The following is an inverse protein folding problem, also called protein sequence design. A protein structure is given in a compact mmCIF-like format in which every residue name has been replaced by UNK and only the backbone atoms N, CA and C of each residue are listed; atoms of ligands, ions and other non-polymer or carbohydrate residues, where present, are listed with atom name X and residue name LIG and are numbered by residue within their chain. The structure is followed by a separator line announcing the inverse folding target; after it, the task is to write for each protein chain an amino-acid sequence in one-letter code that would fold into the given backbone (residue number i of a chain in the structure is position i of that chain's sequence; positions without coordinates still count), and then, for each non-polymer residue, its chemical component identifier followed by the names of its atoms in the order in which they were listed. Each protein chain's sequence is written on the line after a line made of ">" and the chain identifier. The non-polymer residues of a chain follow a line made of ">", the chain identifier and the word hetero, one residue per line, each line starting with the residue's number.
data_IF_280553172316
#
_entry.id   IF_280553172316
#
_cell.length_a   1.000
_cell.length_b   1.000
_cell.length_c   1.000
_cell.angle_alpha   90.00
_cell.angle_beta   90.00
_cell.angle_gamma   90.00
#
_symmetry.space_group_name_H-M   'P 1'
#
loop_
_entity.id
_entity.type
_entity.pdbx_description
1 polymer ?
#
# COMPACT_ATOMS: atom_id res chain seq x y z
N UNK A 1 -20.23 -22.14 -16.55
CA UNK A 1 -19.30 -21.47 -15.38
C UNK A 1 -18.43 -22.28 -14.14
N UNK A 2 -17.83 -22.18 -14.36
CA UNK A 2 -16.19 -22.62 -13.27
C UNK A 2 -15.80 -21.84 -12.74
N UNK A 3 -15.60 -21.81 -11.54
CA UNK A 3 -14.57 -20.75 -10.78
C UNK A 3 -13.07 -21.36 -11.05
N UNK A 4 -12.32 -19.78 -11.44
CA UNK A 4 -11.09 -19.93 -12.27
C UNK A 4 -10.40 -19.86 -10.84
N UNK A 5 -9.14 -21.41 -11.00
CA UNK A 5 -8.56 -21.54 -10.23
C UNK A 5 -7.29 -20.68 -10.15
N UNK A 6 -7.31 -19.98 -9.12
CA UNK A 6 -6.01 -19.26 -8.87
C UNK A 6 -4.98 -20.10 -8.38
N UNK A 7 -3.94 -21.17 -8.96
CA UNK A 7 -2.83 -21.87 -8.57
C UNK A 7 -1.58 -20.46 -7.66
N UNK A 8 -1.96 -20.87 -6.56
CA UNK A 8 -0.76 -20.24 -5.81
C UNK A 8 0.27 -21.37 -5.83
N UNK A 9 1.27 -21.02 -6.27
CA UNK A 9 2.48 -22.11 -6.13
C UNK A 9 3.25 -21.66 -4.81
N UNK A 10 3.68 -22.29 -3.97
CA UNK A 10 4.43 -22.21 -3.06
C UNK A 10 4.28 -21.57 -1.47
N UNK A 11 3.76 -22.86 -0.87
CA UNK A 11 3.94 -23.19 0.37
C UNK A 11 5.42 -23.68 1.05
N UNK A 12 6.05 -23.09 1.62
CA UNK A 12 7.34 -23.84 2.05
C UNK A 12 6.83 -24.47 3.61
N UNK A 13 6.05 -25.27 4.16
CA UNK A 13 6.42 -25.99 5.28
C UNK A 13 7.61 -26.76 5.00
N UNK A 14 8.63 -26.79 5.94
CA UNK A 14 9.44 -27.93 6.18
C UNK A 14 9.06 -28.82 6.57
N UNK A 15 8.89 -30.27 5.99
CA UNK A 15 9.49 -31.49 6.64
C UNK A 15 10.82 -31.59 5.48
N UNK A 16 11.45 -32.53 6.82
CA UNK A 16 12.62 -33.01 6.52
C UNK A 16 12.84 -33.35 5.08
N UNK A 17 13.77 -32.98 4.28
CA UNK A 17 14.38 -33.72 3.19
C UNK A 17 14.23 -33.38 2.18
N UNK A 18 15.32 -32.91 1.04
CA UNK A 18 15.18 -32.36 -0.25
C UNK A 18 15.07 -31.45 -0.69
N UNK A 19 16.42 -31.14 -1.56
CA UNK A 19 16.68 -29.84 -2.12
C UNK A 19 15.78 -29.85 -3.55
N UNK A 20 14.88 -28.99 -3.80
CA UNK A 20 14.90 -28.76 -5.59
C UNK A 20 15.01 -27.43 -5.47
N UNK A 21 15.93 -27.05 -6.75
CA UNK A 21 16.51 -25.95 -7.30
C UNK A 21 15.66 -25.34 -8.56
N UNK A 22 15.17 -24.08 -9.01
CA UNK A 22 14.33 -23.99 -9.97
C UNK A 22 14.33 -22.09 -9.97
N UNK A 23 14.67 -21.84 -11.32
CA UNK A 23 14.93 -20.31 -11.59
C UNK A 23 13.71 -18.79 -11.58
N UNK A 24 14.11 -18.29 -10.57
CA UNK A 24 14.54 -17.16 -10.45
C UNK A 24 14.26 -15.90 -9.50
N UNK A 25 15.53 -14.96 -8.93
CA UNK A 25 16.16 -15.19 -7.89
C UNK A 25 15.27 -14.49 -6.61
N UNK A 26 14.72 -15.39 -6.03
CA UNK A 26 14.11 -15.23 -4.61
C UNK A 26 15.24 -15.49 -3.37
N UNK A 27 15.96 -14.61 -2.79
CA UNK A 27 16.89 -15.06 -1.76
C UNK A 27 16.29 -14.67 -0.39
N UNK A 28 16.02 -16.08 -0.07
CA UNK A 28 15.26 -16.56 1.62
C UNK A 28 16.36 -16.34 2.62
N UNK A 29 16.06 -15.64 3.38
CA UNK A 29 16.96 -15.09 4.40
C UNK A 29 16.78 -16.76 5.51
N UNK A 30 18.14 -16.94 6.04
CA UNK A 30 17.87 -18.31 7.22
C UNK A 30 16.94 -17.61 8.42
N UNK A 31 16.68 -18.75 8.90
CA UNK A 31 15.41 -18.11 9.84
C UNK A 31 16.40 -18.71 11.54
N UNK A 32 16.12 -17.52 12.28
CA UNK A 32 16.68 -17.51 13.67
C UNK A 32 16.17 -18.45 14.63
N UNK A 33 16.47 -19.58 14.75
CA UNK A 33 15.53 -19.84 15.79
C UNK A 33 16.65 -19.65 16.91
N UNK A 34 15.54 -18.76 18.50
CA UNK A 34 15.89 -18.46 19.39
C UNK A 34 15.19 -20.27 20.39
N UNK A 35 16.32 -20.97 21.12
CA UNK A 35 15.85 -21.80 21.80
C UNK A 35 14.99 -21.80 23.07
N UNK A 36 14.05 -21.49 22.89
CA UNK A 36 12.94 -21.84 24.51
C UNK A 36 14.00 -22.46 25.55
N UNK A 37 13.91 -21.97 26.48
CA UNK A 37 14.58 -23.56 27.68
C UNK A 37 13.61 -24.45 27.61
N UNK A 38 14.08 -25.96 27.84
CA UNK A 38 12.91 -27.11 27.52
C UNK A 38 12.32 -26.67 29.23
N UNK A 39 11.28 -27.39 29.35
CA UNK A 39 10.40 -27.47 30.92
C UNK A 39 10.81 -28.55 31.46
N UNK A 40 10.86 -28.59 33.22
CA UNK A 40 11.53 -29.86 33.26
C UNK A 40 10.82 -31.00 33.20
N UNK A 41 10.55 -32.55 33.81
CA UNK A 41 10.00 -33.47 33.05
C UNK A 41 9.06 -33.68 34.34
N UNK A 42 8.15 -33.65 33.72
CA UNK A 42 7.30 -34.49 34.94
C UNK A 42 5.64 -34.77 34.56
N UNK A 43 5.50 -36.13 34.36
CA UNK A 43 4.20 -36.52 34.09
C UNK A 43 3.68 -36.64 32.51
N UNK A 44 3.21 -37.59 32.15
CA UNK A 44 2.44 -38.02 30.52
C UNK A 44 2.64 -36.84 29.55
N UNK A 45 4.10 -36.46 28.50
CA UNK A 45 3.56 -35.62 27.47
C UNK A 45 2.38 -36.44 26.33
N UNK A 46 1.41 -35.91 26.50
CA UNK A 46 0.97 -35.88 25.07
C UNK A 46 1.82 -34.88 24.40
N UNK A 47 2.30 -35.69 23.00
CA UNK A 47 2.19 -34.73 22.14
C UNK A 47 1.59 -33.66 21.84
N UNK A 48 2.00 -32.11 22.45
CA UNK A 48 1.04 -31.25 22.14
C UNK A 48 0.89 -30.76 20.64
N UNK A 49 -0.43 -31.12 20.44
CA UNK A 49 -1.30 -30.94 19.29
C UNK A 49 -0.77 -29.45 19.01
N UNK A 50 0.16 -29.12 18.52
CA UNK A 50 -0.06 -27.38 17.54
C UNK A 50 -1.28 -27.68 17.12
N UNK A 51 -2.41 -26.82 17.02
CA UNK A 51 -3.63 -26.41 15.96
C UNK A 51 -2.80 -25.76 15.45
N UNK A 52 -3.21 -25.48 13.78
CA UNK A 52 -2.53 -24.60 13.07
C UNK A 52 -3.12 -23.21 13.13
N UNK A 53 -4.41 -23.19 14.27
CA UNK A 53 -4.93 -22.03 14.61
C UNK A 53 -4.28 -21.26 15.48
N UNK A 54 -3.20 -21.93 16.10
CA UNK A 54 -1.57 -21.24 17.18
C UNK A 54 -0.47 -21.19 16.59
N UNK A 55 -0.81 -21.49 15.39
CA UNK A 55 0.85 -20.91 14.71
C UNK A 55 0.85 -19.62 13.45
N UNK A 56 2.05 -19.18 14.03
CA UNK A 56 2.02 -17.87 13.53
C UNK A 56 2.94 -18.02 12.32
N UNK A 57 2.40 -17.99 11.05
CA UNK A 57 3.05 -17.33 9.69
C UNK A 57 3.74 -16.09 9.65
N UNK A 58 4.51 -15.87 9.12
CA UNK A 58 5.21 -14.51 8.82
C UNK A 58 6.26 -14.19 7.70
N UNK A 59 6.30 -13.22 6.82
CA UNK A 59 7.12 -13.57 5.53
C UNK A 59 6.98 -12.21 5.25
N UNK A 60 8.42 -11.92 4.18
CA UNK A 60 8.43 -10.38 3.63
C UNK A 60 7.98 -10.68 2.07
N UNK A 61 7.58 -9.68 1.54
CA UNK A 61 7.09 -9.76 0.28
C UNK A 61 8.36 -8.66 -0.44
N UNK A 62 8.73 -9.04 -2.15
CA UNK A 62 9.72 -8.35 -2.19
C UNK A 62 9.57 -8.03 -3.82
N UNK A 63 8.94 -7.46 -4.35
CA UNK A 63 8.73 -6.95 -6.13
C UNK A 63 9.82 -6.01 -6.28
N UNK A 64 10.54 -5.76 -7.78
CA UNK A 64 11.48 -5.02 -7.58
C UNK A 64 11.52 -4.87 -9.07
N UNK A 65 11.00 -3.33 -9.76
CA UNK A 65 11.06 -3.07 -10.97
C UNK A 65 9.94 -4.27 -11.89
N UNK A 66 8.69 -4.72 -11.14
CA UNK A 66 8.37 -5.43 -12.17
C UNK A 66 7.33 -4.63 -12.77
N UNK A 67 7.58 -4.66 -14.46
CA UNK A 67 7.09 -4.42 -15.38
C UNK A 67 5.44 -4.68 -15.65
N UNK A 68 4.71 -3.47 -15.34
CA UNK A 68 2.78 -3.60 -15.11
C UNK A 68 2.34 -4.12 -16.01
N UNK A 69 3.12 -3.95 -17.25
CA UNK A 69 2.45 -4.81 -18.58
C UNK A 69 2.60 -6.41 -18.28
N UNK A 70 3.73 -6.80 -18.52
CA UNK A 70 3.73 -8.48 -17.67
C UNK A 70 2.62 -8.50 -16.77
N UNK A 71 2.66 -8.76 -15.42
CA UNK A 71 1.95 -8.55 -14.82
C UNK A 71 0.06 -8.72 -14.82
N UNK A 72 0.09 -7.74 -15.82
CA UNK A 72 -1.54 -7.31 -16.38
C UNK A 72 -1.59 -8.34 -17.33
N UNK A 73 -1.04 -9.46 -18.43
CA UNK A 73 -0.53 -10.34 -18.88
C UNK A 73 -1.52 -11.65 -18.46
N UNK A 74 -0.64 -11.15 -17.37
CA UNK A 74 -1.27 -13.04 -16.74
C UNK A 74 -2.75 -12.37 -16.18
N UNK A 75 -2.94 -11.77 -15.83
CA UNK A 75 -4.39 -11.40 -15.49
C UNK A 75 -5.45 -11.31 -15.94
N UNK A 76 -6.42 -12.28 -16.49
CA UNK A 76 -7.50 -12.42 -18.04
C UNK A 76 -7.82 -11.38 -18.19
N UNK A 77 -7.84 -10.34 -18.35
CA UNK A 77 -8.76 -9.26 -18.97
C UNK A 77 -8.38 -8.12 -19.37
N UNK A 78 -7.95 -8.03 -20.30
CA UNK A 78 -7.74 -6.44 -21.28
C UNK A 78 -6.25 -5.80 -20.38
N UNK A 79 -5.54 -5.03 -22.07
CA UNK A 79 -5.07 -4.23 -21.92
C UNK A 79 -3.45 -4.42 -21.73
N UNK A 80 -2.34 -4.30 -22.76
CA UNK A 80 -1.59 -4.56 -22.50
C UNK A 80 -0.53 -3.21 -22.47
N UNK A 81 -1.07 -2.36 -22.50
CA UNK A 81 -0.54 -0.85 -22.25
C UNK A 81 -0.29 -0.13 -21.30
N UNK A 82 -0.36 -1.28 -19.94
CA UNK A 82 0.10 -0.69 -18.87
C UNK A 82 1.29 -0.02 -18.52
N UNK A 83 1.89 1.05 -19.11
CA UNK A 83 3.02 1.21 -18.89
C UNK A 83 3.55 1.81 -17.06
N UNK A 84 4.51 1.11 -17.09
CA UNK A 84 5.27 1.81 -15.66
C UNK A 84 6.06 0.81 -14.63
N UNK A 85 6.17 0.50 -13.85
CA UNK A 85 6.95 -0.06 -13.40
C UNK A 85 6.84 -0.12 -11.77
N UNK A 86 6.49 -1.50 -11.06
CA UNK A 86 6.25 -1.47 -9.70
C UNK A 86 7.09 -2.02 -8.74
N UNK A 87 7.50 -1.55 -7.83
CA UNK A 87 8.08 -1.85 -6.53
C UNK A 87 7.40 -2.06 -5.31
N UNK A 88 7.58 -3.39 -4.33
CA UNK A 88 6.72 -3.22 -3.46
C UNK A 88 7.17 -4.03 -2.49
N UNK A 89 7.05 -3.68 -0.61
CA UNK A 89 8.04 -4.20 -0.24
C UNK A 89 7.25 -4.32 1.27
N UNK A 90 6.85 -5.78 1.33
CA UNK A 90 5.83 -5.84 2.94
C UNK A 90 6.50 -6.68 3.73
N UNK A 91 5.53 -6.69 5.10
CA UNK A 91 6.34 -7.14 6.24
C UNK A 91 4.63 -7.85 6.98
N UNK A 92 4.56 -8.94 6.50
CA UNK A 92 3.42 -9.77 6.83
C UNK A 92 3.20 -10.65 7.65
N UNK A 93 2.32 -10.98 8.53
CA UNK A 93 2.26 -12.06 9.03
C UNK A 93 0.69 -12.40 9.38
N UNK A 94 0.57 -14.16 9.56
CA UNK A 94 -1.10 -14.58 9.71
C UNK A 94 -0.86 -15.80 10.50
N UNK A 95 -2.15 -15.81 12.22
CA UNK A 95 -2.27 -16.62 12.24
C UNK A 95 -3.18 -17.83 11.77
N UNK A 96 -2.47 -18.90 11.58
CA UNK A 96 -3.09 -20.17 10.96
C UNK A 96 -3.60 -20.03 9.52
N UNK A 97 -4.37 -20.18 8.70
CA UNK A 97 -5.24 -19.54 7.90
C UNK A 97 -6.54 -18.29 7.79
N UNK A 98 -6.19 -17.79 9.12
CA UNK A 98 -7.47 -16.68 8.98
C UNK A 98 -6.89 -15.75 8.57
N UNK A 99 -7.72 -15.23 7.67
CA UNK A 99 -7.35 -13.98 6.92
C UNK A 99 -7.89 -12.87 7.82
N UNK A 100 -8.46 -13.07 8.86
CA UNK A 100 -8.97 -11.42 9.69
C UNK A 100 -7.67 -11.60 10.48
N UNK A 101 -6.73 -12.37 10.96
CA UNK A 101 -5.33 -12.12 11.67
C UNK A 101 -4.61 -11.82 10.39
N UNK A 102 -4.58 -11.66 9.71
CA UNK A 102 -3.46 -10.78 8.90
C UNK A 102 -3.20 -9.72 9.13
N UNK A 103 -1.72 -9.07 9.48
CA UNK A 103 -1.13 -8.25 10.16
C UNK A 103 0.13 -8.24 9.74
N UNK A 104 0.21 -6.44 9.19
CA UNK A 104 1.66 -6.03 8.79
C UNK A 104 1.70 -5.01 8.07
N UNK A 105 3.05 -4.05 7.39
CA UNK A 105 3.35 -3.28 6.91
C UNK A 105 3.49 -3.54 5.07
N UNK A 106 3.03 -2.91 4.08
CA UNK A 106 3.28 -2.60 2.83
C UNK A 106 3.66 -1.77 2.34
N UNK A 107 4.60 -1.26 1.62
CA UNK A 107 5.05 0.12 0.77
C UNK A 107 4.16 -0.51 -0.41
N UNK A 108 4.39 0.47 -1.24
CA UNK A 108 4.09 0.43 -2.90
C UNK A 108 4.46 1.27 -3.87
N UNK A 109 5.69 1.30 -4.26
CA UNK A 109 5.95 2.38 -5.58
C UNK A 109 5.33 2.46 -6.43
N UNK A 110 5.10 2.85 -7.75
CA UNK A 110 5.06 2.97 -9.00
C UNK A 110 5.61 4.29 -9.76
N UNK A 111 6.21 3.46 -10.70
CA UNK A 111 7.04 5.21 -11.56
C UNK A 111 6.51 4.80 -13.39
N UNK A 112 6.02 5.77 -13.89
CA UNK A 112 5.74 6.01 -15.28
C UNK A 112 4.14 5.25 -15.04
N UNK A 113 3.31 5.06 -14.01
CA UNK A 113 2.14 4.82 -13.97
C UNK A 113 1.41 4.99 -14.78
N UNK A 114 0.22 4.77 -15.71
CA UNK A 114 -0.71 5.74 -16.34
C UNK A 114 -2.04 5.17 -15.44
N UNK A 115 -2.07 6.06 -14.24
CA UNK A 115 -2.75 6.47 -13.10
C UNK A 115 -4.66 6.37 -13.60
N UNK A 116 -4.78 7.24 -14.62
CA UNK A 116 -5.87 7.40 -15.33
C UNK A 116 -6.63 6.00 -16.13
N UNK A 117 -5.82 4.80 -16.20
CA UNK A 117 -6.22 3.57 -16.09
C UNK A 117 -6.17 2.59 -14.60
N UNK A 118 -6.11 3.08 -13.71
CA UNK A 118 -6.22 2.79 -12.58
C UNK A 118 -7.91 3.02 -12.23
N UNK A 119 -8.58 1.85 -11.63
CA UNK A 119 -9.91 2.44 -10.86
C UNK A 119 -10.02 3.27 -9.22
N UNK A 120 -10.84 4.07 -9.71
CA UNK A 120 -10.49 5.26 -8.50
C UNK A 120 -9.90 6.74 -8.82
N UNK A 121 -8.80 5.96 -9.23
CA UNK A 121 -7.37 7.23 -9.69
C UNK A 121 -8.24 7.80 -10.46
N UNK A 122 -8.79 6.90 -12.28
CA UNK A 122 -9.34 7.42 -12.92
C UNK A 122 -10.21 8.70 -12.13
N UNK A 123 -11.01 7.89 -11.63
CA UNK A 123 -12.22 9.03 -11.21
C UNK A 123 -11.93 10.39 -10.39
N UNK A 124 -11.23 10.35 -9.55
CA UNK A 124 -10.06 11.01 -9.01
C UNK A 124 -9.75 12.68 -9.93
N UNK A 125 -8.90 11.51 -10.67
CA UNK A 125 -8.10 12.50 -11.52
C UNK A 125 -9.38 13.49 -12.60
N UNK A 126 -10.14 12.44 -13.21
CA UNK A 126 -11.24 13.40 -14.31
C UNK A 126 -12.03 14.12 -13.24
N UNK A 127 -12.43 14.35 -12.11
CA UNK A 127 -13.18 14.80 -11.04
C UNK A 127 -12.18 16.54 -10.80
N UNK A 128 -10.56 15.87 -10.79
CA UNK A 128 -9.83 17.42 -10.67
C UNK A 128 -9.35 18.10 -11.92
N UNK A 129 -10.40 17.28 -13.06
CA UNK A 129 -9.49 18.24 -14.63
C UNK A 129 -8.23 17.85 -14.98
N UNK A 130 -7.35 16.89 -13.90
CA UNK A 130 -6.29 16.81 -14.18
C UNK A 130 -6.24 16.13 -16.24
N UNK A 131 -5.21 16.60 -17.15
CA UNK A 131 -5.12 15.93 -17.97
C UNK A 131 -4.71 14.93 -18.23
N UNK A 132 -4.93 13.54 -18.79
CA UNK A 132 -4.10 12.58 -19.11
C UNK A 132 -2.45 12.48 -19.01
N UNK A 133 -1.97 11.70 -18.33
CA UNK A 133 -0.33 12.23 -17.73
C UNK A 133 -0.02 10.53 -17.30
N UNK A 134 1.46 9.90 -17.23
CA UNK A 134 2.04 9.09 -16.67
C UNK A 134 2.26 9.97 -14.97
N UNK A 135 1.77 9.19 -14.22
CA UNK A 135 2.26 9.60 -12.83
C UNK A 135 2.90 8.45 -11.85
N UNK A 136 3.64 9.24 -11.02
CA UNK A 136 4.43 8.33 -9.77
C UNK A 136 3.45 8.25 -8.58
N UNK A 137 3.08 6.78 -8.54
CA UNK A 137 2.54 6.66 -6.98
C UNK A 137 3.53 6.54 -5.84
N UNK A 138 3.21 6.72 -4.73
CA UNK A 138 3.94 5.71 -3.82
C UNK A 138 2.94 6.11 -2.59
N UNK A 139 3.30 4.83 -1.59
CA UNK A 139 1.94 4.70 -0.63
C UNK A 139 2.75 3.36 0.47
N UNK A 140 2.54 3.74 1.76
CA UNK A 140 2.39 3.07 2.97
C UNK A 140 1.07 2.75 3.18
N UNK A 141 1.02 1.10 4.17
CA UNK A 141 -0.27 0.80 4.09
C UNK A 141 0.11 -0.27 5.65
N UNK A 142 -0.76 0.05 6.38
CA UNK A 142 -0.75 -0.92 7.53
C UNK A 142 -2.25 -2.08 7.23
N UNK A 143 -1.77 -3.04 7.54
CA UNK A 143 -2.19 -4.09 7.10
C UNK A 143 -3.46 -4.62 8.20
N UNK A 144 -4.30 -4.63 8.60
CA UNK A 144 -5.14 -5.43 9.69
C UNK A 144 -6.31 -6.58 8.55
N UNK A 145 -6.19 -7.50 8.70
CA UNK A 145 -6.90 -8.19 7.63
C UNK A 145 -7.30 -8.04 6.65
N UNK A 146 -8.48 -7.63 6.25
CA UNK A 146 -8.58 -7.35 4.42
C UNK A 146 -8.47 -5.74 4.94
N UNK A 147 -8.49 -5.08 5.68
CA UNK A 147 -8.48 -3.54 5.66
C UNK A 147 -6.92 -2.92 5.66
N UNK A 148 -7.07 -2.06 4.75
CA UNK A 148 -5.57 -1.19 4.54
C UNK A 148 -5.93 0.05 5.04
N UNK A 149 -5.21 0.30 6.42
CA UNK A 149 -5.24 2.18 7.05
C UNK A 149 -3.54 2.62 6.32
N UNK A 150 -4.34 3.83 5.44
CA UNK A 150 -3.09 4.51 4.46
C UNK A 150 -2.22 5.14 5.67
N UNK A 151 -1.31 5.22 5.56
CA UNK A 151 0.04 5.71 6.58
C UNK A 151 0.45 6.98 5.52
N UNK A 152 0.60 6.53 4.48
CA UNK A 152 1.09 7.47 3.37
C UNK A 152 0.46 7.23 1.91
N UNK A 153 -0.45 7.89 1.10
CA UNK A 153 -0.19 7.78 -0.14
C UNK A 153 -0.09 9.04 -1.19
N UNK A 154 0.39 9.58 -2.01
CA UNK A 154 1.26 10.21 -3.05
C UNK A 154 1.16 10.07 -4.49
N UNK A 155 0.20 10.74 -5.07
CA UNK A 155 0.33 10.91 -6.27
C UNK A 155 1.06 11.88 -7.07
N UNK A 156 2.22 11.62 -8.06
CA UNK A 156 2.24 13.38 -8.77
C UNK A 156 2.70 12.95 -10.07
N UNK A 157 2.29 14.14 -10.90
CA UNK A 157 2.86 13.95 -12.22
C UNK A 157 3.30 15.52 -13.04
N UNK A 158 3.79 15.89 -13.80
CA UNK A 158 3.68 17.10 -13.81
C UNK A 158 3.24 18.12 -14.15
N UNK A 159 1.73 17.97 -13.63
CA UNK A 159 0.92 18.45 -14.04
C UNK A 159 0.11 18.85 -12.33
N UNK A 160 0.24 17.93 -11.76
CA UNK A 160 -0.58 18.01 -10.50
C UNK A 160 -0.10 16.68 -9.19
N UNK A 161 0.03 17.38 -7.95
CA UNK A 161 0.12 16.19 -6.96
C UNK A 161 -1.00 16.19 -6.00
N UNK A 162 -0.71 15.09 -5.09
CA UNK A 162 -1.83 14.28 -4.53
C UNK A 162 -1.45 13.84 -3.07
N UNK A 163 -1.74 14.37 -2.48
CA UNK A 163 -1.79 13.64 -1.13
C UNK A 163 -3.25 12.86 -0.22
N UNK A 164 -2.65 11.67 0.31
CA UNK A 164 -3.67 11.10 0.76
C UNK A 164 -3.51 11.93 2.41
N UNK A 165 -4.49 11.87 3.13
CA UNK A 165 -4.41 12.35 4.89
C UNK A 165 -4.29 11.07 5.40
N UNK A 166 -3.43 10.77 6.19
CA UNK A 166 -3.25 9.76 6.93
C UNK A 166 -4.57 8.97 7.71
N UNK A 167 -4.59 7.67 7.99
CA UNK A 167 -5.18 7.29 8.62
C UNK A 167 -6.53 6.76 7.85
N UNK A 168 -7.17 7.61 7.06
CA UNK A 168 -8.09 6.80 5.53
C UNK A 168 -7.98 5.30 5.73
N UNK A 169 -9.05 4.36 5.02
CA UNK A 169 -8.89 3.38 4.93
C UNK A 169 -9.69 2.66 3.68
N UNK A 170 -8.96 1.14 3.45
CA UNK A 170 -9.59 0.53 2.23
C UNK A 170 -9.63 -0.79 2.89
N UNK A 171 -10.98 -0.97 2.25
CA UNK A 171 -11.25 -2.48 2.68
C UNK A 171 -11.20 -3.06 1.32
N UNK A 172 -10.49 -4.22 1.27
CA UNK A 172 -10.12 -4.60 -0.35
C UNK A 172 -10.99 -6.39 -0.34
N UNK A 173 -11.98 -6.44 0.83
CA UNK A 173 -12.65 -7.60 0.70
C UNK A 173 -13.98 -7.08 0.19
N UNK A 174 -14.21 -5.85 0.39
CA UNK A 174 -15.38 -5.22 0.56
C UNK A 174 -15.29 -4.67 -0.91
N UNK A 175 -14.48 -4.06 -1.51
CA UNK A 175 -14.05 -2.68 -2.56
C UNK A 175 -14.27 -1.37 -1.42
N UNK A 176 -14.81 -1.29 -0.51
CA UNK A 176 -14.96 0.18 0.26
C UNK A 176 -13.82 1.19 0.79
N UNK A 177 -13.56 2.17 0.38
CA UNK A 177 -13.10 3.26 1.02
C UNK A 177 -13.43 4.73 1.17
N UNK A 178 -12.99 4.81 2.49
CA UNK A 178 -13.17 6.45 2.79
C UNK A 178 -11.54 6.65 3.69
N UNK A 179 -11.28 7.67 3.11
CA UNK A 179 -10.48 8.99 3.00
C UNK A 179 -10.50 10.02 2.37
N UNK A 180 -10.31 11.35 2.95
CA UNK A 180 -9.53 12.25 2.07
C UNK A 180 -8.28 12.51 1.63
N UNK A 181 -8.33 13.37 0.26
CA UNK A 181 -6.99 13.71 -0.51
C UNK A 181 -6.85 15.12 -0.31
N UNK A 182 -5.47 15.67 -0.23
CA UNK A 182 -5.27 16.99 -0.97
C UNK A 182 -4.37 16.84 -1.94
N UNK A 183 -4.83 17.90 -3.17
CA UNK A 183 -5.36 17.68 -4.37
C UNK A 183 -4.42 19.35 -4.92
N UNK A 184 -3.26 19.29 -5.94
CA UNK A 184 -3.15 20.67 -6.12
C UNK A 184 -2.40 20.80 -7.78
N UNK A 185 -2.92 21.44 -8.92
CA UNK A 185 -2.64 22.10 -9.91
C UNK A 185 -1.36 22.80 -10.05
N UNK A 186 0.14 21.66 -10.17
CA UNK A 186 1.45 22.49 -10.27
C UNK A 186 1.41 23.91 -11.21
N UNK A 187 0.56 23.69 -11.72
CA UNK A 187 1.06 24.76 -12.86
C UNK A 187 0.50 26.00 -12.42
N UNK A 188 -0.44 25.97 -11.36
CA UNK A 188 -1.12 27.16 -11.27
C UNK A 188 -0.30 27.81 -9.81
N UNK A 189 0.47 26.53 -8.90
CA UNK A 189 1.21 26.93 -7.77
C UNK A 189 2.48 26.81 -7.65
N UNK A 190 3.66 26.44 -9.23
CA UNK A 190 4.51 26.19 -8.94
C UNK A 190 5.40 27.18 -8.39
N UNK A 191 5.22 28.73 -8.78
CA UNK A 191 5.78 29.62 -9.01
C UNK A 191 5.73 29.96 -7.11
N UNK A 192 4.43 29.77 -6.98
CA UNK A 192 4.32 29.58 -5.02
C UNK A 192 4.94 29.00 -4.47
N UNK A 193 5.06 27.51 -4.55
CA UNK A 193 5.56 26.69 -4.32
C UNK A 193 7.62 26.99 -4.13
N UNK A 194 7.84 27.80 -5.12
CA UNK A 194 9.21 27.86 -5.29
C UNK A 194 9.94 29.01 -4.66
N UNK A 195 9.32 29.87 -4.60
CA UNK A 195 9.66 31.55 -4.76
C UNK A 195 9.25 32.19 -2.81
N UNK A 196 8.18 31.35 -2.47
CA UNK A 196 7.52 31.56 -0.81
C UNK A 196 7.93 30.64 0.27
N UNK A 197 8.89 30.84 1.28
CA UNK A 197 9.01 29.96 2.27
C UNK A 197 7.57 29.52 3.10
N UNK A 198 8.76 27.97 3.76
CA UNK A 198 7.10 27.18 3.54
C UNK A 198 5.96 27.71 5.20
N UNK A 199 6.79 28.67 6.09
CA UNK A 199 5.58 29.42 6.73
C UNK A 199 4.80 30.36 6.49
N UNK A 200 4.77 30.73 5.24
CA UNK A 200 4.10 31.15 4.64
C UNK A 200 3.44 30.91 3.52
N UNK A 201 3.35 29.97 2.90
CA UNK A 201 3.07 29.60 2.01
C UNK A 201 1.45 28.98 2.26
N UNK A 202 1.16 28.24 3.31
CA UNK A 202 0.10 27.90 3.82
C UNK A 202 -1.15 28.25 3.42
N UNK A 203 -0.70 30.35 3.95
CA UNK A 203 -2.01 31.23 3.70
C UNK A 203 -2.09 31.03 1.97
N UNK A 204 -1.19 30.75 1.12
CA UNK A 204 -1.49 31.62 -0.23
C UNK A 204 -1.80 30.22 -0.99
N UNK A 205 -1.71 29.17 -0.33
CA UNK A 205 -2.02 28.13 -1.51
C UNK A 205 -3.51 27.20 -0.65
N UNK A 206 -3.91 27.84 0.42
CA UNK A 206 -5.61 27.24 1.02
C UNK A 206 -6.66 27.34 -0.19
N UNK A 207 -6.38 28.45 -0.88
CA UNK A 207 -7.65 28.93 -1.99
C UNK A 207 -7.12 27.96 -3.40
N UNK A 208 -6.06 27.34 -3.26
CA UNK A 208 -5.64 26.63 -4.48
C UNK A 208 -5.29 25.05 -4.39
N UNK A 209 -5.64 25.01 -3.23
CA UNK A 209 -5.92 23.32 -2.41
C UNK A 209 -7.26 23.02 -2.66
N UNK A 210 -7.08 21.61 -3.33
CA UNK A 210 -8.63 21.13 -2.90
C UNK A 210 -8.60 19.94 -2.36
N UNK A 211 -9.14 19.40 -1.49
CA UNK A 211 -9.65 18.42 -0.62
C UNK A 211 -10.92 18.06 -0.69
N UNK A 212 -10.86 16.44 -0.85
CA UNK A 212 -11.97 15.36 -1.53
C UNK A 212 -11.89 14.62 -1.17
N UNK A 213 -12.76 14.25 -0.01
CA UNK A 213 -13.46 12.97 0.68
C UNK A 213 -13.99 12.05 -0.82
N UNK A 214 -13.46 10.59 -0.29
CA UNK A 214 -13.11 9.20 -1.18
C UNK A 214 -13.75 8.86 -0.25
N UNK A 215 -15.31 8.49 -0.56
CA UNK A 215 -16.29 7.62 0.25
C UNK A 215 -17.23 6.76 -0.71
N UNK A 216 -17.13 5.68 -0.63
CA UNK A 216 -17.99 4.15 -0.88
C UNK A 216 -17.34 3.47 -1.72
N UNK A 217 -17.99 2.54 -2.62
CA UNK A 217 -17.61 1.26 -3.33
C UNK A 217 -16.49 1.69 -4.22
N UNK A 218 -15.13 1.43 -4.27
CA UNK A 218 -14.66 1.45 -5.46
C UNK A 218 -15.18 1.45 -7.26
N UNK A 219 -16.18 0.95 -7.66
CA UNK A 219 -17.02 1.01 -8.35
C UNK A 219 -18.19 1.60 -8.83
N UNK A 220 -18.45 2.42 -7.50
CA UNK A 220 -19.61 3.51 -7.71
C UNK A 220 -18.77 4.70 -8.90
N UNK A 221 -19.80 5.60 -8.78
CA UNK A 221 -20.16 6.44 -10.18
C UNK A 221 -18.94 7.46 -9.16
N UNK A 222 -17.94 8.69 -10.18
CA UNK A 222 -17.54 9.97 -9.52
C UNK A 222 -18.52 10.70 -8.52
N UNK A 223 -19.97 10.59 -8.87
CA UNK A 223 -20.75 11.77 -8.49
C UNK A 223 -20.90 10.68 -6.67
N UNK A 224 -21.20 9.99 -6.64
CA UNK A 224 -21.37 9.24 -5.59
C UNK A 224 -20.08 9.05 -4.74
N UNK A 225 -18.98 9.00 -5.05
CA UNK A 225 -17.69 8.35 -4.29
C UNK A 225 -16.72 9.31 -3.78
N UNK A 226 -17.08 10.72 -4.67
CA UNK A 226 -15.95 11.67 -4.47
C UNK A 226 -17.27 13.15 -3.73
N UNK A 227 -17.05 13.65 -2.66
CA UNK A 227 -17.07 15.15 -2.47
C UNK A 227 -15.89 16.02 -2.12
N UNK A 228 -15.93 17.12 -2.66
CA UNK A 228 -15.67 18.54 -2.04
C UNK A 228 -16.13 18.99 -0.72
N UNK A 229 -14.70 19.20 0.24
CA UNK A 229 -14.51 19.31 1.58
C UNK A 229 -13.73 20.16 1.91
N UNK A 230 -14.24 21.24 3.08
CA UNK A 230 -13.19 22.33 2.75
C UNK A 230 -11.80 21.97 3.49
N UNK A 231 -10.88 22.65 3.28
CA UNK A 231 -9.59 22.26 3.87
C UNK A 231 -9.52 22.94 5.34
N UNK A 232 -9.06 22.22 6.51
CA UNK A 232 -9.42 22.61 7.38
C UNK A 232 -7.92 22.84 8.28
N UNK A 233 -6.92 22.21 7.92
CA UNK A 233 -5.59 22.11 7.74
C UNK A 233 -4.81 21.15 6.87
N UNK A 234 -3.21 22.10 6.60
CA UNK A 234 -2.75 21.27 5.82
C UNK A 234 -1.59 21.15 6.61
N UNK A 235 -1.15 19.89 6.87
CA UNK A 235 0.44 19.86 6.81
C UNK A 235 1.64 20.39 6.86
N UNK A 236 2.88 20.43 7.82
CA UNK A 236 4.08 21.44 7.05
C UNK A 236 4.76 19.73 6.12
N UNK A 237 4.34 18.78 6.32
CA UNK A 237 4.48 17.37 5.30
C UNK A 237 3.79 17.39 4.21
N UNK A 238 2.64 17.88 4.35
CA UNK A 238 2.15 18.20 2.81
C UNK A 238 2.39 18.98 1.88
N UNK A 239 2.49 20.26 2.49
CA UNK A 239 3.41 21.28 1.50
C UNK A 239 4.57 21.19 1.34
N UNK A 240 5.60 20.75 2.38
CA UNK A 240 7.27 20.26 1.72
C UNK A 240 7.02 19.19 0.67
N UNK A 241 6.18 18.46 0.47
CA UNK A 241 5.98 17.40 -0.30
C UNK A 241 5.36 18.14 -1.63
N UNK A 242 4.27 19.26 -1.69
CA UNK A 242 3.99 19.58 -2.76
C UNK A 242 5.25 20.45 -3.64
N UNK A 243 5.76 21.50 -2.80
CA UNK A 243 7.41 21.68 -3.00
C UNK A 243 8.23 20.62 -3.90
N UNK A 244 8.49 20.20 -3.01
CA UNK A 244 9.51 18.89 -3.71
C UNK A 244 8.87 18.27 -5.03
N UNK A 245 8.15 18.23 -4.94
CA UNK A 245 6.86 17.76 -6.68
C UNK A 245 7.42 18.75 -7.59
N UNK A 246 6.89 19.90 -7.27
CA UNK A 246 6.85 21.02 -8.23
C UNK A 246 8.49 21.41 -8.79
N UNK A 247 9.73 20.83 -7.45
CA UNK A 247 11.15 21.42 -7.88
C UNK A 247 11.18 20.29 -8.45
N UNK A 248 11.05 18.84 -8.46
CA UNK A 248 11.57 18.25 -9.54
C UNK A 248 10.94 17.79 -10.92
N UNK A 249 9.82 18.84 -10.95
CA UNK A 249 9.11 18.89 -11.99
C UNK A 249 7.65 17.31 -12.27
N UNK A 250 7.60 17.12 -11.20
CA UNK A 250 6.66 15.79 -11.16
C UNK A 250 7.08 14.87 -10.88
N UNK A 251 7.88 14.55 -10.85
CA UNK A 251 8.36 13.22 -9.98
C UNK A 251 8.50 13.10 -8.23
N UNK A 252 8.35 11.96 -8.07
CA UNK A 252 8.34 11.36 -6.81
C UNK A 252 9.83 10.80 -6.27
N UNK A 253 10.47 11.91 -6.14
CA UNK A 253 12.23 11.38 -5.76
C UNK A 253 12.77 10.74 -4.78
N UNK A 254 13.47 9.92 -4.79
CA UNK A 254 14.74 10.04 -3.99
C UNK A 254 14.62 8.83 -2.85
N UNK A 255 13.32 9.34 -1.85
CA UNK A 255 13.22 8.92 -0.42
C UNK A 255 12.01 7.28 -0.82
N UNK A 256 11.45 7.04 -1.79
CA UNK A 256 10.61 5.74 -1.75
C UNK A 256 11.41 4.58 -1.72
N UNK A 257 13.24 4.72 -2.47
CA UNK A 257 13.90 3.51 -1.97
C UNK A 257 13.92 3.05 -0.48
N UNK A 258 14.27 4.03 0.36
CA UNK A 258 14.64 4.42 1.61
C UNK A 258 13.22 3.80 2.52
N UNK A 259 12.36 4.39 1.87
CA UNK A 259 10.79 3.51 2.42
C UNK A 259 11.03 2.24 2.15
N UNK A 260 10.68 1.63 1.08
CA UNK A 260 11.39 0.26 0.56
C UNK A 260 11.61 -0.58 1.00
N UNK A 261 12.96 -0.43 1.23
CA UNK A 261 14.35 -1.12 2.31
C UNK A 261 13.52 -0.82 3.67
N UNK A 262 13.46 0.18 4.42
CA UNK A 262 13.07 0.19 5.86
C UNK A 262 11.55 -0.56 6.61
N UNK A 263 10.65 -1.08 5.12
CA UNK A 263 10.01 -2.13 5.47
C UNK A 263 10.63 -3.57 6.00
N UNK A 264 11.71 -3.67 5.26
CA UNK A 264 12.26 -4.88 5.44
C UNK A 264 12.69 -5.28 6.75
N UNK A 265 13.18 -4.19 7.22
CA UNK A 265 14.21 -3.96 8.50
C UNK A 265 12.86 -3.37 9.85
N UNK A 266 12.17 -3.85 9.19
CA UNK A 266 11.15 -3.61 10.78
C UNK A 266 11.05 -4.94 11.18
N UNK A 267 10.75 -5.28 12.68
CA UNK A 267 11.28 -6.27 13.68
C UNK A 267 9.03 -6.88 12.95
N UNK A 268 8.78 -8.04 13.08
CA UNK A 268 7.55 -8.53 12.37
C UNK A 268 6.24 -7.84 13.55
N UNK A 269 5.49 -7.25 12.66
CA UNK A 269 4.17 -6.90 13.61
C UNK A 269 3.61 -8.69 14.53
N UNK A 270 3.34 -7.79 15.70
CA UNK A 270 2.64 -9.19 16.79
C UNK A 270 1.63 -9.62 15.89
N UNK A 271 1.13 -10.68 15.63
CA UNK A 271 -0.32 -10.85 14.93
C UNK A 271 -1.74 -10.78 16.04
N UNK A 272 -2.51 -9.87 15.88
CA UNK A 272 -3.68 -9.70 16.72
C UNK A 272 -4.55 -10.96 17.50
N UNK A 273 -4.79 -10.75 18.37
CA UNK A 273 -5.41 -11.71 19.39
C UNK A 273 -7.05 -11.31 18.97
N UNK A 274 -8.01 -12.07 18.36
CA UNK A 274 -9.44 -11.32 18.35
C UNK A 274 -9.48 -11.32 19.87
N UNK A 275 -10.05 -9.77 19.78
CA UNK A 275 -11.20 -9.61 21.04
C UNK A 275 -12.16 -10.20 20.82
N UNK A 276 -12.65 -11.08 22.27
CA UNK A 276 -13.89 -11.77 22.30
C UNK A 276 -14.98 -10.80 21.60
N UNK A 277 -15.93 -10.91 20.61
CA UNK A 277 -16.86 -10.57 20.82
C UNK A 277 -18.04 -10.61 21.82
N UNK A 278 -18.20 -9.68 22.46
CA UNK A 278 -19.32 -9.60 23.60
C UNK A 278 -20.81 -9.90 22.90
N UNK A 279 -21.09 -10.81 22.30
CA UNK A 279 -22.55 -10.81 22.26
C UNK A 279 -23.24 -10.04 22.74
N UNK A 280 -24.17 -9.50 21.95
CA UNK A 280 -25.52 -8.48 22.91
C UNK A 280 -25.99 -9.17 23.72
#
# INVERSE_FOLDING_TARGET
>A
MRPAMVRLRGVSGRVWGGRLEGAAGATWGTPTTQPLRPPAPSGRTQPARTRLDDVVFSGDVILTNVDMAEVTRQFQGHDPSRQGRASASGKLSIRGLDVKSLGGKVAVYMDDVEAFRLPVLSQILTFLKVQKETSDFHGTFDMQGLTATIERARLANRLSALEVEPGGTIDLGQGRMDFYLVAVPLSTVRDLLLKIPLVNLLVNLQDKLTRLLVRGQWDDPPSKLLSVQPIRNVGEGTLTFFRDVARSGGQIGGDVLNTLRSIIELPFGKPRKEQPVEEP
#
